data_IF_154499357958
#
_entry.id   IF_154499357958
#
_cell.length_a   1.000
_cell.length_b   1.000
_cell.length_c   1.000
_cell.angle_alpha   90.00
_cell.angle_beta   90.00
_cell.angle_gamma   90.00
#
_symmetry.space_group_name_H-M   'P 1'
#
loop_
_entity.id
_entity.type
_entity.pdbx_description
1 polymer ?
#
# COMPACT_ATOMS: atom_id res chain seq x y z
N UNK A 1 34.79 -19.87 -34.54
CA UNK A 1 33.37 -20.41 -34.00
C UNK A 1 32.92 -19.29 -33.38
N UNK A 2 31.89 -18.68 -33.86
CA UNK A 2 31.15 -17.76 -32.93
C UNK A 2 29.94 -18.18 -32.67
N UNK A 3 30.15 -18.61 -31.22
CA UNK A 3 28.85 -18.61 -30.28
C UNK A 3 28.13 -17.45 -30.48
N UNK A 4 27.00 -17.66 -31.61
CA UNK A 4 25.95 -16.93 -32.03
C UNK A 4 24.83 -17.37 -30.57
N UNK A 5 25.29 -16.33 -29.25
CA UNK A 5 23.94 -16.23 -28.07
C UNK A 5 22.92 -16.31 -28.69
N UNK A 6 22.03 -17.34 -28.79
CA UNK A 6 20.65 -17.45 -28.90
C UNK A 6 19.98 -16.87 -27.79
N UNK A 7 19.92 -14.91 -27.72
CA UNK A 7 18.68 -14.30 -26.85
C UNK A 7 17.49 -14.97 -26.79
N UNK A 8 17.50 -15.86 -25.93
CA UNK A 8 16.28 -16.00 -25.63
C UNK A 8 14.86 -14.82 -25.87
N UNK A 9 13.80 -15.24 -27.01
CA UNK A 9 13.17 -13.84 -26.92
C UNK A 9 12.61 -13.58 -25.33
N UNK A 10 12.01 -12.52 -24.89
CA UNK A 10 11.61 -12.07 -23.64
C UNK A 10 9.59 -12.63 -24.00
N UNK A 11 9.13 -13.44 -23.16
CA UNK A 11 8.45 -13.70 -23.09
C UNK A 11 7.40 -12.75 -23.50
N UNK A 12 6.46 -12.90 -24.01
CA UNK A 12 4.72 -12.11 -24.55
C UNK A 12 4.21 -12.12 -23.19
N UNK A 13 3.88 -10.48 -22.90
CA UNK A 13 3.43 -10.17 -21.76
C UNK A 13 1.40 -10.66 -22.40
N UNK A 14 1.39 -11.18 -22.87
CA UNK A 14 0.14 -11.11 -23.39
C UNK A 14 -0.52 -12.51 -22.41
N UNK A 15 -0.04 -13.01 -22.44
CA UNK A 15 -0.15 -14.56 -21.59
C UNK A 15 -0.05 -14.17 -20.27
N UNK A 16 0.50 -13.40 -19.66
CA UNK A 16 0.98 -12.72 -18.31
C UNK A 16 0.30 -12.07 -17.63
N UNK A 17 -0.24 -11.24 -18.56
CA UNK A 17 -0.90 -9.69 -18.53
C UNK A 17 -1.78 -9.63 -16.91
N UNK A 18 -3.01 -10.67 -16.88
CA UNK A 18 -3.43 -10.73 -15.99
C UNK A 18 -3.18 -10.95 -15.03
N UNK A 19 -2.52 -12.22 -14.24
CA UNK A 19 -1.62 -12.11 -13.22
C UNK A 19 -0.76 -11.32 -13.01
N UNK A 20 0.11 -10.48 -13.93
CA UNK A 20 0.81 -9.02 -13.73
C UNK A 20 0.11 -7.58 -12.63
N UNK A 21 -1.12 -7.73 -13.50
CA UNK A 21 -1.88 -6.58 -13.52
C UNK A 21 -2.62 -7.33 -11.62
N UNK A 22 -3.16 -8.13 -11.67
CA UNK A 22 -3.39 -8.84 -10.63
C UNK A 22 -2.38 -8.66 -9.04
N UNK A 23 -1.42 -8.89 -8.96
CA UNK A 23 -0.77 -8.71 -8.53
C UNK A 23 -0.48 -6.93 -8.35
N UNK A 24 0.02 -6.14 -8.95
CA UNK A 24 -0.34 -4.80 -8.63
C UNK A 24 -1.42 -4.32 -8.01
N UNK A 25 -2.46 -4.70 -8.08
CA UNK A 25 -3.76 -4.35 -8.30
C UNK A 25 -3.67 -4.87 -6.37
N UNK A 26 -2.73 -5.22 -6.39
CA UNK A 26 -2.86 -5.69 -4.63
C UNK A 26 -2.51 -4.52 -3.90
N UNK A 27 -1.55 -3.74 -4.43
CA UNK A 27 -1.06 -2.40 -3.20
C UNK A 27 -2.39 -1.74 -3.08
N UNK A 28 -1.37 -0.90 -1.75
CA UNK A 28 -2.47 -0.09 -0.83
C UNK A 28 -2.90 1.18 -1.73
N UNK A 29 -3.83 1.93 -1.51
CA UNK A 29 -4.41 3.52 -1.92
C UNK A 29 -5.07 3.70 -0.36
N UNK A 30 -4.75 4.91 -0.72
CA UNK A 30 -5.89 5.87 -0.05
C UNK A 30 -7.62 5.56 -0.06
N UNK A 31 -7.83 5.46 1.17
CA UNK A 31 -9.23 4.60 0.89
C UNK A 31 -9.63 3.36 0.15
N UNK A 32 -8.78 2.72 -0.05
CA UNK A 32 -8.42 1.77 -1.31
C UNK A 32 -9.67 2.13 -2.70
N UNK A 33 -9.01 3.27 -2.77
CA UNK A 33 -9.33 4.39 -3.92
C UNK A 33 -8.93 3.70 -5.40
N UNK A 34 -8.02 2.85 -5.48
CA UNK A 34 -7.14 1.93 -6.03
C UNK A 34 -7.18 3.33 -7.67
N UNK A 35 -7.00 4.11 -7.82
CA UNK A 35 -6.78 5.09 -8.51
C UNK A 35 -5.97 4.94 -10.03
N UNK A 36 -5.53 3.63 -10.26
CA UNK A 36 -4.79 3.18 -11.10
C UNK A 36 -5.64 2.53 -12.25
N UNK A 37 -4.83 2.88 -13.87
CA UNK A 37 -5.44 1.97 -14.55
C UNK A 37 -4.32 1.12 -15.23
N UNK A 38 -4.19 -0.22 -16.18
CA UNK A 38 -3.98 -0.97 -17.07
C UNK A 38 -3.67 -1.00 -17.61
N UNK A 39 -3.04 -0.87 -18.97
CA UNK A 39 -3.25 -1.18 -20.63
C UNK A 39 -1.84 -2.05 -20.88
N UNK A 40 -2.47 -2.86 -21.65
CA UNK A 40 -1.44 -4.07 -22.12
C UNK A 40 -1.22 -3.30 -23.78
N UNK A 41 -0.15 -3.34 -24.45
CA UNK A 41 0.04 -2.90 -25.08
C UNK A 41 1.60 -3.54 -25.85
N UNK A 42 1.18 -4.77 -26.72
CA UNK A 42 2.30 -5.50 -26.84
C UNK A 42 3.27 -5.70 -25.89
N UNK A 43 4.23 -5.65 -26.13
CA UNK A 43 5.34 -6.68 -24.93
C UNK A 43 5.67 -5.23 -23.39
N UNK A 44 4.55 -4.39 -24.05
CA UNK A 44 4.53 -3.21 -22.65
C UNK A 44 3.32 -3.40 -21.90
N UNK A 45 3.35 -3.01 -20.53
CA UNK A 45 2.13 -2.92 -19.72
C UNK A 45 2.50 -1.05 -19.27
N UNK A 46 1.57 -0.79 -20.00
CA UNK A 46 1.38 0.94 -19.41
C UNK A 46 0.76 1.06 -17.81
N UNK A 47 0.78 1.86 -17.13
CA UNK A 47 0.18 2.64 -15.82
C UNK A 47 -0.16 4.23 -16.08
N UNK A 48 -1.53 4.29 -16.11
CA UNK A 48 -2.10 5.10 -15.83
C UNK A 48 -2.90 5.98 -14.67
N UNK A 49 -2.78 7.38 -14.15
CA UNK A 49 -3.53 7.29 -13.04
C UNK A 49 -5.29 7.80 -13.70
N UNK A 50 -6.35 7.02 -12.91
CA UNK A 50 -7.32 7.59 -13.06
C UNK A 50 -7.94 8.70 -12.02
N UNK A 51 -8.03 9.68 -12.57
CA UNK A 51 -8.38 11.06 -11.09
C UNK A 51 -9.89 11.01 -11.22
N UNK A 52 -10.47 10.00 -11.93
CA UNK A 52 -12.13 10.47 -11.66
C UNK A 52 -11.81 9.68 -10.16
N UNK A 53 -10.84 8.08 -9.55
CA UNK A 53 -10.54 8.13 -8.41
C UNK A 53 -9.79 9.01 -7.41
N UNK A 54 -9.18 10.07 -7.70
CA UNK A 54 -8.79 11.08 -6.65
C UNK A 54 -9.76 11.47 -5.54
N UNK A 55 -9.32 11.84 -4.40
CA UNK A 55 -9.95 12.44 -3.85
C UNK A 55 -10.25 13.79 -3.19
N UNK A 56 -11.17 14.39 -2.71
CA UNK A 56 -11.19 15.97 -2.92
C UNK A 56 -10.68 16.63 -2.05
N UNK A 57 -9.95 15.68 -1.19
CA UNK A 57 -9.20 16.40 -0.15
C UNK A 57 -7.15 16.28 -0.63
N UNK A 58 -7.48 15.65 -2.07
CA UNK A 58 -6.10 15.68 -2.62
C UNK A 58 -6.16 16.03 -4.00
N UNK A 59 -6.48 18.09 -3.78
CA UNK A 59 -6.44 18.53 -4.83
C UNK A 59 -5.40 18.39 -5.64
N UNK A 60 -4.08 18.25 -5.54
CA UNK A 60 -2.84 18.14 -6.18
C UNK A 60 -2.60 16.75 -6.80
N UNK A 61 -3.37 15.74 -6.13
CA UNK A 61 -3.16 14.08 -6.77
C UNK A 61 -1.83 13.38 -6.40
N UNK A 62 -1.29 13.98 -4.95
CA UNK A 62 -0.02 13.53 -4.66
C UNK A 62 0.10 12.13 -3.60
N UNK A 63 -1.26 11.88 -3.18
CA UNK A 63 -2.07 10.58 -2.45
C UNK A 63 -2.02 9.60 -3.90
N UNK A 64 -2.60 10.03 -4.86
CA UNK A 64 -3.48 9.60 -6.01
C UNK A 64 -1.71 8.88 -6.63
N UNK A 65 -0.88 9.47 -6.86
CA UNK A 65 0.48 8.95 -7.10
C UNK A 65 1.17 8.47 -6.45
N UNK A 66 1.16 8.81 -5.23
CA UNK A 66 1.71 7.42 -4.16
C UNK A 66 0.86 6.15 -4.34
N UNK A 67 -0.19 6.26 -4.37
CA UNK A 67 -1.21 4.89 -4.73
C UNK A 67 -0.54 4.13 -6.19
N UNK A 68 -0.51 5.05 -7.27
CA UNK A 68 -0.19 4.73 -8.36
C UNK A 68 1.55 4.36 -8.24
N UNK A 69 2.67 4.79 -7.63
CA UNK A 69 3.37 4.27 -7.37
C UNK A 69 3.29 2.87 -6.30
N UNK A 70 2.85 2.86 -5.61
CA UNK A 70 2.75 1.08 -5.32
C UNK A 70 2.48 0.15 -5.84
N UNK A 71 1.82 0.53 -6.58
CA UNK A 71 0.98 -0.42 -7.97
C UNK A 71 1.78 -0.79 -8.80
N UNK A 72 2.66 0.18 -9.67
CA UNK A 72 4.23 0.14 -10.13
C UNK A 72 5.33 -0.35 -9.60
N UNK A 73 4.95 -0.64 -8.17
CA UNK A 73 6.24 -1.46 -7.35
C UNK A 73 5.60 -2.74 -7.57
N UNK A 74 4.51 -3.09 -7.15
CA UNK A 74 3.83 -4.55 -7.41
C UNK A 74 3.87 -4.92 -8.91
N UNK A 75 3.92 -3.99 -9.88
CA UNK A 75 3.87 -4.96 -11.01
C UNK A 75 5.33 -5.18 -11.33
N UNK A 76 6.55 -4.35 -10.84
CA UNK A 76 7.79 -4.77 -11.11
C UNK A 76 7.84 -6.12 -10.29
N UNK A 77 7.85 -6.39 -8.91
CA UNK A 77 8.04 -7.57 -8.55
C UNK A 77 6.93 -8.43 -9.13
N UNK A 78 5.75 -8.40 -9.33
CA UNK A 78 5.24 -9.24 -10.08
C UNK A 78 5.94 -9.89 -12.28
N UNK A 79 6.64 -8.51 -12.34
CA UNK A 79 7.83 -9.44 -13.47
C UNK A 79 9.16 -10.10 -12.68
N UNK A 80 9.48 -9.87 -11.72
CA UNK A 80 10.44 -10.71 -11.00
C UNK A 80 10.21 -12.01 -11.03
N UNK A 81 8.56 -12.32 -10.65
CA UNK A 81 8.65 -13.83 -10.13
C UNK A 81 8.85 -14.63 -11.47
N UNK A 82 8.48 -13.80 -13.19
CA UNK A 82 8.11 -14.42 -14.43
C UNK A 82 10.02 -14.85 -14.55
N UNK A 83 11.31 -14.67 -13.15
CA UNK A 83 12.48 -14.47 -13.46
C UNK A 83 12.93 -13.48 -14.99
N UNK A 84 12.20 -12.32 -14.83
CA UNK A 84 12.99 -11.51 -15.38
C UNK A 84 13.19 -10.12 -14.92
N UNK A 85 13.82 -9.68 -15.11
CA UNK A 85 14.40 -7.63 -14.59
C UNK A 85 13.04 -7.15 -15.13
N UNK A 86 12.52 -6.77 -14.83
CA UNK A 86 11.65 -5.35 -15.07
C UNK A 86 12.21 -3.79 -15.55
N UNK A 87 11.90 -3.48 -16.66
CA UNK A 87 12.31 -2.18 -17.16
C UNK A 87 11.27 -1.23 -17.19
N UNK A 88 11.55 -0.05 -16.21
CA UNK A 88 10.30 0.78 -15.85
C UNK A 88 10.91 2.04 -16.60
N UNK A 89 10.05 2.49 -17.22
CA UNK A 89 10.22 4.10 -17.87
C UNK A 89 8.88 4.99 -17.00
N UNK A 90 9.27 6.01 -16.37
CA UNK A 90 8.54 6.97 -15.67
C UNK A 90 8.52 8.40 -16.43
N UNK A 91 6.96 8.62 -16.40
CA UNK A 91 6.58 9.65 -17.08
C UNK A 91 7.59 9.85 -18.78
N UNK A 92 6.89 8.36 -19.19
CA UNK A 92 7.80 8.39 -20.55
C UNK A 92 7.14 9.56 -21.73
N UNK A 93 6.03 10.17 -21.57
CA UNK A 93 5.46 11.27 -22.63
C UNK A 93 5.12 12.54 -22.30
N UNK A 94 5.53 13.32 -21.84
CA UNK A 94 5.10 14.74 -21.45
C UNK A 94 3.21 15.12 -21.84
N UNK A 95 3.27 14.64 -23.22
CA UNK A 95 1.96 14.83 -23.43
C UNK A 95 0.81 13.83 -23.30
N UNK A 96 1.21 13.30 -22.46
CA UNK A 96 0.07 12.22 -21.72
C UNK A 96 -0.09 12.32 -20.16
N UNK A 97 -0.05 13.67 -19.86
CA UNK A 97 -0.15 13.73 -18.38
C UNK A 97 -0.54 12.40 -17.37
N UNK A 98 -1.36 11.62 -18.39
CA UNK A 98 -1.56 10.65 -16.88
C UNK A 98 -1.06 9.18 -17.24
N UNK A 99 -0.08 9.44 -18.37
CA UNK A 99 0.55 7.78 -18.59
C UNK A 99 2.00 7.95 -17.08
N UNK A 100 1.79 7.20 -16.40
CA UNK A 100 2.63 7.32 -15.52
C UNK A 100 4.05 6.83 -15.44
N UNK A 101 3.79 5.28 -16.06
CA UNK A 101 4.91 4.19 -16.36
C UNK A 101 4.53 3.58 -17.72
N UNK A 102 5.81 3.25 -18.10
CA UNK A 102 5.80 1.91 -19.36
C UNK A 102 6.69 0.78 -18.51
N UNK A 103 6.23 -0.22 -18.43
CA UNK A 103 7.17 -1.49 -17.99
C UNK A 103 6.85 -2.56 -18.92
N UNK A 104 8.35 -2.90 -19.41
CA UNK A 104 8.30 -3.81 -20.33
C UNK A 104 9.72 -5.27 -19.48
N UNK A 105 9.35 -5.92 -20.03
CA UNK A 105 10.35 -7.46 -19.76
C UNK A 105 11.87 -7.12 -20.05
N UNK A 106 12.80 -7.31 -19.26
CA UNK A 106 14.04 -7.12 -19.61
C UNK A 106 14.84 -8.23 -19.76
N UNK A 107 15.89 -8.41 -19.03
CA UNK A 107 16.97 -9.66 -19.41
C UNK A 107 16.32 -10.61 -18.17
N UNK A 108 16.83 -12.01 -18.30
CA UNK A 108 16.36 -13.24 -17.45
C UNK A 108 16.79 -12.73 -15.97
N UNK A 109 16.65 -13.24 -15.04
CA UNK A 109 17.43 -13.31 -14.01
C UNK A 109 16.41 -13.80 -12.73
N UNK A 110 17.81 -14.75 -12.11
CA UNK A 110 17.10 -15.01 -11.11
C UNK A 110 16.30 -13.78 -9.91
N UNK A 111 15.50 -15.01 -8.99
CA UNK A 111 14.72 -14.39 -7.87
C UNK A 111 15.81 -14.15 -6.85
N UNK A 112 15.83 -13.40 -6.20
CA UNK A 112 16.57 -12.84 -4.75
C UNK A 112 15.65 -13.63 -3.50
N UNK A 113 16.71 -13.71 -2.51
CA UNK A 113 15.63 -14.14 -1.15
C UNK A 113 14.75 -13.39 -0.88
N UNK A 114 15.22 -12.55 -0.99
CA UNK A 114 14.37 -10.98 -0.28
C UNK A 114 13.06 -10.96 -1.03
N UNK A 115 13.10 -11.16 -2.86
CA UNK A 115 11.95 -10.71 -3.28
C UNK A 115 10.91 -12.10 -3.49
N UNK A 116 11.41 -13.41 -3.15
CA UNK A 116 10.87 -14.23 -2.94
C UNK A 116 9.99 -14.41 -1.46
N UNK A 117 10.05 -13.75 -0.80
CA UNK A 117 9.54 -13.40 0.64
C UNK A 117 8.50 -12.44 0.66
N UNK A 118 8.95 -11.02 -0.40
CA UNK A 118 7.75 -10.21 -0.63
C UNK A 118 6.47 -10.70 -1.46
N UNK A 119 7.42 -11.59 -2.57
CA UNK A 119 6.19 -12.55 -3.42
C UNK A 119 5.29 -12.74 -2.58
N UNK A 120 5.39 -13.97 -1.61
CA UNK A 120 4.99 -14.31 -0.67
C UNK A 120 4.05 -13.67 0.01
N UNK A 121 4.24 -12.47 0.60
CA UNK A 121 3.53 -11.36 1.42
C UNK A 121 2.46 -10.69 0.55
N UNK A 122 2.37 -10.27 -0.58
CA UNK A 122 1.33 -10.09 -1.41
C UNK A 122 0.21 -10.98 -0.99
N UNK A 123 -0.37 -11.68 -1.49
CA UNK A 123 -1.53 -12.19 -1.12
C UNK A 123 -2.22 -11.73 -0.15
N UNK A 124 -1.31 -11.88 1.56
CA UNK A 124 -2.00 -11.73 2.58
C UNK A 124 -1.74 -9.75 2.76
N UNK A 125 -1.16 -9.14 2.77
CA UNK A 125 -1.10 -7.97 2.61
C UNK A 125 -2.57 -7.31 2.91
N UNK A 126 -3.10 -6.80 3.64
CA UNK A 126 -4.06 -6.28 3.90
C UNK A 126 -3.34 -4.92 4.73
N UNK A 127 -4.62 -3.40 4.69
CA UNK A 127 -4.61 -2.31 5.85
C UNK A 127 -5.05 -2.62 6.88
N UNK A 128 -4.15 -2.82 7.85
CA UNK A 128 -4.69 -2.76 9.57
C UNK A 128 -5.37 -1.45 9.95
N UNK A 129 -6.15 -1.48 10.38
CA UNK A 129 -7.07 0.17 10.84
C UNK A 129 -7.58 -0.09 12.52
N UNK A 130 -6.87 -1.10 13.20
CA UNK A 130 -7.14 -0.94 14.39
C UNK A 130 -5.47 -0.63 15.12
N UNK A 131 -5.84 -0.40 16.61
CA UNK A 131 -4.41 -0.37 17.47
C UNK A 131 -3.55 -1.44 17.00
N UNK A 132 -2.32 -1.20 17.28
CA UNK A 132 -0.97 -1.56 17.41
C UNK A 132 -0.96 -2.45 18.65
N UNK A 133 -0.42 -4.17 18.84
CA UNK A 133 0.03 -4.29 20.45
C UNK A 133 0.85 -3.86 20.85
N UNK A 134 1.46 -3.84 21.98
CA UNK A 134 2.63 -3.18 22.16
C UNK A 134 3.23 -4.33 22.20
N UNK A 135 4.74 -3.60 22.14
CA UNK A 135 5.93 -4.59 22.08
C UNK A 135 6.92 -3.99 21.16
N UNK A 136 8.44 -4.26 21.16
CA UNK A 136 9.51 -4.03 20.15
C UNK A 136 8.73 -4.62 18.77
N UNK A 137 9.28 -3.80 17.32
CA UNK A 137 9.37 -4.45 16.32
C UNK A 137 10.36 -5.54 16.78
N UNK A 138 9.49 -6.35 15.55
CA UNK A 138 10.87 -7.57 15.23
C UNK A 138 12.19 -6.85 14.88
N UNK A 139 13.04 -7.85 15.20
CA UNK A 139 14.52 -7.74 15.34
C UNK A 139 14.42 -7.29 13.61
N UNK A 140 15.94 -6.73 13.23
CA UNK A 140 15.89 -6.29 11.46
C UNK A 140 14.93 -5.98 10.89
N UNK A 141 13.55 -5.84 11.24
CA UNK A 141 12.38 -5.30 10.35
C UNK A 141 12.75 -3.48 9.90
N UNK A 142 13.39 -2.73 11.42
CA UNK A 142 13.91 -1.58 10.73
C UNK A 142 14.82 -1.36 9.59
N UNK A 143 15.98 -1.96 9.65
CA UNK A 143 16.74 -2.27 8.58
C UNK A 143 15.93 -2.33 6.96
N UNK A 144 15.45 -3.61 7.05
CA UNK A 144 14.49 -3.57 5.74
C UNK A 144 14.02 -2.98 5.62
N UNK A 145 13.43 -2.26 6.25
CA UNK A 145 12.01 -1.22 5.86
C UNK A 145 13.18 0.36 5.40
N UNK A 146 14.36 0.39 5.84
CA UNK A 146 15.10 1.57 5.52
C UNK A 146 15.66 1.08 4.03
N UNK A 147 16.01 0.00 3.90
CA UNK A 147 16.79 -0.19 2.88
C UNK A 147 15.97 -0.80 1.86
N UNK A 148 14.89 -0.76 1.54
CA UNK A 148 14.09 -1.07 0.88
C UNK A 148 13.51 0.89 0.21
N UNK A 149 13.09 1.70 1.50
CA UNK A 149 12.69 2.66 1.31
C UNK A 149 14.10 3.17 0.36
N UNK A 150 15.28 3.09 0.40
CA UNK A 150 16.58 3.79 -0.28
C UNK A 150 16.43 2.80 -1.65
N UNK A 151 15.84 2.08 -2.09
CA UNK A 151 16.15 1.35 -2.73
C UNK A 151 15.09 2.07 -3.64
N UNK A 152 13.94 2.53 -3.48
CA UNK A 152 12.93 3.38 -3.99
C UNK A 152 13.15 4.84 -4.05
N UNK A 153 14.56 4.81 -3.61
CA UNK A 153 14.82 6.89 -3.93
C UNK A 153 13.70 7.45 -2.66
N UNK A 154 13.57 6.97 -1.60
CA UNK A 154 12.97 7.48 -0.50
C UNK A 154 14.25 7.35 0.73
N UNK A 155 13.39 8.23 1.67
CA UNK A 155 14.30 8.24 3.40
C UNK A 155 13.03 7.59 4.07
N UNK A 156 13.12 6.68 5.02
CA UNK A 156 12.65 6.19 6.01
C UNK A 156 13.11 6.45 7.28
N UNK A 157 12.53 7.47 8.12
CA UNK A 157 13.06 8.32 9.26
C UNK A 157 12.15 7.01 10.30
N UNK A 158 12.80 6.84 11.51
CA UNK A 158 12.32 6.58 12.53
C UNK A 158 12.52 7.74 13.78
N UNK A 159 11.50 7.86 13.96
CA UNK A 159 10.53 8.73 15.32
C UNK A 159 11.15 8.24 16.92
N UNK A 160 11.99 8.24 17.57
CA UNK A 160 11.88 7.77 19.14
C UNK A 160 11.06 8.95 20.04
N UNK A 161 10.49 8.14 21.08
CA UNK A 161 9.97 8.62 21.99
C UNK A 161 10.85 10.22 22.38
N UNK A 162 10.07 11.38 22.34
CA UNK A 162 10.69 12.30 22.84
C UNK A 162 9.85 13.72 22.34
N UNK A 163 10.71 14.66 22.11
CA UNK A 163 10.20 15.91 21.67
C UNK A 163 9.67 16.25 20.04
N UNK A 164 10.36 15.45 19.33
CA UNK A 164 10.37 15.04 17.88
C UNK A 164 9.06 14.07 17.54
N UNK A 165 8.79 13.08 18.45
CA UNK A 165 7.37 12.20 18.60
C UNK A 165 6.49 13.11 18.98
N UNK A 166 6.28 14.15 20.23
CA UNK A 166 5.06 14.83 20.75
C UNK A 166 4.69 15.75 19.47
N UNK A 167 5.28 16.72 18.71
CA UNK A 167 5.35 17.54 17.65
C UNK A 167 4.57 16.63 17.04
N UNK A 168 5.16 15.60 16.58
CA UNK A 168 4.15 14.93 15.10
C UNK A 168 2.99 14.32 15.61
N UNK A 169 3.21 13.85 17.00
CA UNK A 169 1.64 13.31 17.22
C UNK A 169 0.72 15.07 17.35
N UNK A 170 1.06 15.88 17.86
CA UNK A 170 0.08 16.94 17.68
C UNK A 170 0.15 17.63 16.62
N UNK A 171 0.98 17.83 15.35
CA UNK A 171 0.13 17.99 14.35
C UNK A 171 -0.47 17.12 13.60
N UNK A 172 -0.51 15.94 14.07
CA UNK A 172 -1.26 14.65 13.41
C UNK A 172 -2.52 15.40 13.85
N UNK A 173 -2.57 14.87 15.02
CA UNK A 173 -4.00 14.94 16.60
C UNK A 173 -4.73 16.51 15.53
N UNK A 174 -4.12 17.79 14.73
CA UNK A 174 -4.64 18.91 14.47
C UNK A 174 -4.89 18.45 13.37
N UNK A 175 -4.18 18.14 12.48
CA UNK A 175 -4.90 17.70 10.93
C UNK A 175 -5.90 16.69 11.07
N UNK A 176 -6.29 15.90 11.79
CA UNK A 176 -7.15 14.29 12.59
C UNK A 176 -8.29 15.37 12.52
N UNK A 177 -8.36 16.52 13.17
CA UNK A 177 -9.57 17.67 13.67
C UNK A 177 -9.59 18.64 12.41
N UNK A 178 -9.16 19.33 11.70
CA UNK A 178 -9.27 19.82 10.51
C UNK A 178 -10.16 18.83 9.71
N UNK A 179 -10.14 17.72 9.06
CA UNK A 179 -9.93 16.72 8.38
C UNK A 179 -11.57 16.23 8.71
N UNK A 180 -12.19 15.91 10.00
CA UNK A 180 -13.18 16.00 10.80
C UNK A 180 -13.67 16.56 10.05
N UNK A 181 -13.67 18.30 10.73
CA UNK A 181 -14.49 19.72 9.78
C UNK A 181 -14.61 20.04 8.28
N UNK A 182 -14.01 19.06 7.60
CA UNK A 182 -13.52 19.25 6.37
C UNK A 182 -15.02 18.63 5.64
N UNK A 183 -16.04 19.24 4.94
CA UNK A 183 -17.39 18.82 4.00
C UNK A 183 -16.60 17.64 2.81
N UNK A 184 -15.31 18.11 2.18
CA UNK A 184 -14.59 17.65 1.33
C UNK A 184 -14.23 15.95 1.78
N UNK A 185 -13.90 15.89 2.71
CA UNK A 185 -13.16 14.94 3.94
C UNK A 185 -14.68 13.86 3.86
N UNK A 186 -15.13 13.99 4.69
CA UNK A 186 -16.27 13.64 4.77
C UNK A 186 -17.52 13.18 3.08
N UNK A 187 -17.48 13.77 2.24
CA UNK A 187 -17.82 12.87 1.53
C UNK A 187 -16.89 12.18 0.66
N UNK A 188 -15.50 12.35 0.64
CA UNK A 188 -14.95 10.89 -0.11
C UNK A 188 -14.74 9.66 1.15
N UNK A 189 -14.77 9.93 2.59
CA UNK A 189 -15.28 8.91 3.20
C UNK A 189 -16.54 8.26 2.82
N UNK A 190 -17.98 8.92 2.53
CA UNK A 190 -18.67 8.45 2.59
C UNK A 190 -18.92 7.84 1.10
N UNK A 191 -18.47 8.49 0.41
CA UNK A 191 -18.11 7.59 -1.19
C UNK A 191 -17.28 6.58 -1.34
N UNK A 192 -16.24 6.20 -0.84
CA UNK A 192 -15.48 5.44 -0.32
C UNK A 192 -15.84 3.92 0.51
N UNK A 193 -17.01 4.36 1.30
CA UNK A 193 -17.16 3.77 2.26
C UNK A 193 -17.93 2.53 1.81
N UNK A 194 -17.79 1.09 2.03
CA UNK A 194 -18.79 0.12 1.71
C UNK A 194 -19.51 -0.74 2.56
N UNK A 195 -20.87 -0.73 2.33
CA UNK A 195 -21.31 -2.04 2.99
C UNK A 195 -21.44 -2.83 3.45
N UNK A 196 -21.40 -4.19 4.35
CA UNK A 196 -20.84 -5.13 4.39
C UNK A 196 -21.04 -6.29 3.15
N UNK A 197 -22.15 -6.27 2.68
CA UNK A 197 -22.84 -6.76 1.82
C UNK A 197 -22.55 -6.18 -0.14
N UNK A 198 -21.54 -5.08 -0.20
CA UNK A 198 -20.95 -4.42 -1.91
C UNK A 198 -20.32 -5.46 -1.67
N UNK A 199 -20.05 -6.19 -3.10
CA UNK A 199 -19.06 -7.31 -3.74
C UNK A 199 -17.96 -6.55 -4.27
N UNK A 200 -18.15 -4.85 -4.26
CA UNK A 200 -16.88 -4.29 -5.13
C UNK A 200 -15.60 -4.40 -4.08
N UNK A 201 -14.89 -4.51 -5.49
CA UNK A 201 -13.36 -4.95 -4.59
C UNK A 201 -12.35 -3.32 -3.86
N UNK A 202 -13.29 -2.10 -4.57
CA UNK A 202 -13.06 -1.30 -4.07
C UNK A 202 -12.86 -0.67 -2.62
N UNK A 203 -12.78 1.11 -2.03
CA UNK A 203 -13.28 1.12 -0.66
C UNK A 203 -13.04 0.36 0.41
N UNK A 204 -13.56 1.25 1.45
CA UNK A 204 -13.57 0.53 2.36
C UNK A 204 -14.46 -0.22 3.18
N UNK A 205 -14.44 -1.21 3.74
CA UNK A 205 -15.45 -2.32 4.80
C UNK A 205 -15.83 -1.11 5.63
N UNK A 206 -17.35 -1.22 5.95
CA UNK A 206 -18.06 -0.39 6.78
C UNK A 206 -17.17 -0.93 8.40
N UNK A 207 -17.41 -2.33 8.40
CA UNK A 207 -17.16 -2.68 9.14
C UNK A 207 -15.40 -2.84 9.95
N UNK A 208 -14.48 -2.18 9.11
CA UNK A 208 -13.03 -2.01 9.47
C UNK A 208 -13.25 -0.21 9.83
N UNK A 209 -14.07 -0.09 10.37
CA UNK A 209 -13.77 1.74 10.98
C UNK A 209 -14.06 0.73 12.37
N UNK A 210 -12.85 1.38 13.38
CA UNK A 210 -12.81 1.12 15.00
C UNK A 210 -14.53 1.47 15.57
N UNK A 211 -15.29 1.07 16.06
CA UNK A 211 -16.38 1.43 16.69
C UNK A 211 -17.69 1.42 15.90
N UNK A 212 -17.68 0.82 14.62
CA UNK A 212 -19.25 0.41 14.12
C UNK A 212 -19.40 -1.08 14.37
N UNK A 213 -19.42 -1.29 15.29
CA UNK A 213 -20.07 -2.72 15.67
C UNK A 213 -21.98 -2.63 15.50
N UNK A 214 -22.40 -3.01 15.06
CA UNK A 214 -23.65 -3.00 14.60
C UNK A 214 -24.69 -2.38 15.79
N UNK A 215 -24.96 -1.48 15.29
CA UNK A 215 -26.08 -1.09 16.28
C UNK A 215 -27.64 -1.18 14.97
N UNK A 216 -28.28 -2.15 14.86
CA UNK A 216 -29.29 -2.34 14.35
C UNK A 216 -30.14 -1.80 15.06
N UNK A 217 -30.95 -0.39 15.26
CA UNK A 217 -32.11 0.35 15.30
C UNK A 217 -31.72 1.36 16.48
N UNK A 218 -32.33 2.50 15.84
CA UNK A 218 -32.52 4.09 16.13
C UNK A 218 -31.45 5.13 15.99
N UNK A 219 -32.00 5.67 14.71
CA UNK A 219 -31.40 7.10 14.62
C UNK A 219 -32.04 8.02 15.92
N UNK A 220 -30.48 8.44 16.41
CA UNK A 220 -30.67 9.58 17.81
C UNK A 220 -29.43 10.57 17.16
N UNK A 221 -29.80 11.79 17.41
CA UNK A 221 -28.33 12.62 17.27
C UNK A 221 -27.15 12.98 18.30
N UNK A 222 -25.85 12.84 17.12
CA UNK A 222 -24.98 13.21 18.19
C UNK A 222 -24.16 12.28 19.02
N UNK A 223 -22.72 11.75 18.33
CA UNK A 223 -21.73 10.92 19.34
C UNK A 223 -20.66 11.20 18.01
N UNK A 224 -19.65 11.85 18.31
CA UNK A 224 -18.04 12.23 17.88
C UNK A 224 -17.58 11.19 17.25
N UNK A 225 -17.19 11.43 16.20
CA UNK A 225 -16.30 9.92 15.69
C UNK A 225 -15.06 10.45 16.04
N UNK A 226 -14.30 9.59 17.05
CA UNK A 226 -13.34 10.27 17.30
C UNK A 226 -12.14 9.17 16.88
N UNK A 227 -11.43 9.75 15.72
CA UNK A 227 -10.39 9.71 14.94
C UNK A 227 -9.41 9.74 16.09
N UNK A 228 -8.72 8.51 16.57
CA UNK A 228 -6.96 9.13 17.26
C UNK A 228 -7.44 10.05 18.74
N UNK A 229 -7.79 9.48 19.67
CA UNK A 229 -7.42 9.90 21.27
C UNK A 229 -6.67 9.40 21.63
N UNK A 230 -5.05 10.21 21.58
CA UNK A 230 -4.17 9.18 22.55
C UNK A 230 -5.05 9.19 24.09
N UNK A 231 -4.96 7.87 24.36
CA UNK A 231 -5.22 7.46 25.85
C UNK A 231 -3.70 7.14 26.39
N UNK A 232 -3.75 8.03 27.60
CA UNK A 232 -2.54 7.98 28.86
C UNK A 232 -2.61 6.57 29.18
N UNK A 233 -1.47 5.44 29.74
CA UNK A 233 -1.90 4.45 29.99
C UNK A 233 -2.32 4.21 31.19
N UNK A 234 -3.08 3.64 31.57
CA UNK A 234 -3.67 2.84 33.04
C UNK A 234 -3.29 1.95 33.25
N UNK A 235 -2.43 1.73 34.50
CA UNK A 235 -1.96 0.59 35.21
C UNK A 235 -3.36 -0.47 34.89
N UNK A 236 -3.51 -1.22 34.74
CA UNK A 236 -4.09 -3.08 34.83
C UNK A 236 -3.30 -3.85 35.41
N UNK A 237 -3.46 -4.53 36.17
CA UNK A 237 -2.95 -5.85 36.63
C UNK A 237 -3.11 -7.13 35.67
N UNK A 238 -2.52 -8.15 35.54
CA UNK A 238 -2.13 -9.13 35.08
C UNK A 238 -3.25 -10.02 35.02
N UNK A 239 -3.65 -10.76 33.69
CA UNK A 239 -4.72 -11.74 33.60
C UNK A 239 -4.30 -12.74 32.43
N UNK A 240 -3.59 -14.16 32.57
CA UNK A 240 -3.37 -14.93 31.41
C UNK A 240 -4.03 -14.77 30.60
N UNK A 241 -4.11 -15.05 29.08
CA UNK A 241 -4.01 -16.04 27.83
C UNK A 241 -2.65 -15.71 26.95
N UNK A 242 -2.27 -16.85 27.32
CA UNK A 242 -0.89 -17.24 26.25
C UNK A 242 -1.53 -17.98 24.78
N UNK A 243 -0.68 -16.96 23.67
CA UNK A 243 -1.23 -18.28 22.15
C UNK A 243 0.26 -18.20 21.66
N UNK A 244 0.75 -19.53 21.89
CA UNK A 244 1.65 -20.14 21.27
C UNK A 244 1.54 -19.87 19.38
N UNK A 245 2.70 -18.93 19.04
CA UNK A 245 2.62 -19.07 18.14
C UNK A 245 4.30 -19.27 17.24
N UNK A 246 4.93 -19.95 16.93
CA UNK A 246 6.55 -19.78 16.75
C UNK A 246 7.20 -18.86 15.94
N UNK A 247 7.82 -18.05 16.31
CA UNK A 247 8.69 -16.85 15.55
C UNK A 247 9.28 -17.21 14.61
N UNK A 248 8.88 -16.07 13.46
CA UNK A 248 10.04 -16.39 11.79
C UNK A 248 11.04 -15.32 12.47
N UNK A 249 12.20 -15.74 12.60
CA UNK A 249 13.05 -14.71 13.08
C UNK A 249 13.02 -14.32 11.18
N UNK A 250 13.53 -13.12 10.91
CA UNK A 250 13.87 -12.25 9.98
C UNK A 250 15.52 -12.44 9.43
N UNK A 251 16.08 -13.21 8.50
CA UNK A 251 17.29 -12.95 8.14
C UNK A 251 17.97 -11.45 8.16
N UNK A 252 19.09 -11.69 8.82
CA UNK A 252 20.29 -10.38 8.21
C UNK A 252 20.28 -10.26 6.89
N UNK A 253 20.03 -9.03 6.33
CA UNK A 253 20.53 -8.83 5.03
C UNK A 253 22.14 -8.77 4.95
N UNK A 254 22.74 -9.83 4.13
CA UNK A 254 24.09 -9.14 3.81
C UNK A 254 24.71 -7.84 3.51
#
# INVERSE_FOLDING_TARGET
MSEETTRAAAPALDGHADYLIGMAARAPSVHNTQPWRFRVAGPVIELYADPRRKLRVDPAGRELLISCGAALYGLRLAVRSLGYLPVAELLPDPGRVRLLARVRVGAAAPLTGWERQLLEAVPHRHTHRGAFGPGPLPAGLTAALQHDAVAEGATLALISPGLAYQRLADVTAAAGRRLDLDPRARADVRRWTRAAANPAPDGIPAQAFPGRRGRSGACGPGRRTGLWRGRRPRTATAGCCEPTAPGRRWPASP
#
